data_IF_410558404638
#
_entry.id   IF_410558404638
#
_cell.length_a   1.000
_cell.length_b   1.000
_cell.length_c   1.000
_cell.angle_alpha   90.00
_cell.angle_beta   90.00
_cell.angle_gamma   90.00
#
_symmetry.space_group_name_H-M   'P 1'
#
loop_
_entity.id
_entity.type
_entity.pdbx_description
1 polymer ?
#
# COMPACT_ATOMS: atom_id res chain seq x y z
N UNK A 1 -16.97 -8.08 -6.42
CA UNK A 1 -17.24 -8.69 -5.05
C UNK A 1 -18.05 -7.59 -3.88
N UNK A 2 -18.35 -8.89 -2.67
CA UNK A 2 -18.71 -8.21 -1.64
C UNK A 2 -17.62 -7.26 -0.92
N UNK A 3 -18.03 -6.65 0.07
CA UNK A 3 -16.56 -5.61 0.44
C UNK A 3 -16.72 -7.19 1.94
N UNK A 4 -15.12 -7.01 1.77
CA UNK A 4 -14.48 -8.09 2.79
C UNK A 4 -14.25 -6.99 4.37
N UNK A 5 -14.46 -7.94 4.95
CA UNK A 5 -14.37 -7.07 6.42
C UNK A 5 -13.00 -7.06 6.96
N UNK A 6 -12.74 -6.33 7.08
CA UNK A 6 -10.85 -6.38 7.24
C UNK A 6 -10.97 -7.11 8.61
N UNK A 7 -11.52 -6.54 9.96
CA UNK A 7 -11.35 -7.18 11.07
C UNK A 7 -11.57 -8.75 11.45
N UNK A 8 -12.41 -9.32 10.57
CA UNK A 8 -12.37 -11.35 10.57
C UNK A 8 -11.30 -11.07 9.47
N UNK A 9 -11.11 -10.72 8.59
CA UNK A 9 -9.74 -11.22 7.76
C UNK A 9 -8.65 -11.25 8.00
N UNK A 10 -8.37 -10.65 9.07
CA UNK A 10 -6.93 -10.71 9.72
C UNK A 10 -7.13 -11.68 10.59
N UNK A 11 -8.20 -11.74 11.88
CA UNK A 11 -8.42 -12.25 12.96
C UNK A 11 -7.65 -13.69 13.10
N UNK A 12 -7.72 -14.44 11.56
CA UNK A 12 -7.41 -16.13 11.79
C UNK A 12 -6.05 -16.27 11.65
N UNK A 13 -5.29 -15.09 10.60
CA UNK A 13 -4.01 -15.35 10.17
C UNK A 13 -3.25 -14.71 11.05
N UNK A 14 -3.64 -13.69 12.13
CA UNK A 14 -3.10 -13.02 12.88
C UNK A 14 -3.14 -14.23 14.27
N UNK A 15 -4.06 -15.03 14.85
CA UNK A 15 -4.02 -16.00 15.41
C UNK A 15 -2.98 -16.94 15.28
N UNK A 16 -2.83 -17.30 14.31
CA UNK A 16 -2.02 -18.61 13.62
C UNK A 16 -0.80 -18.17 13.32
N UNK A 17 -0.22 -16.85 12.53
CA UNK A 17 0.86 -16.47 12.55
C UNK A 17 1.71 -15.51 13.21
N UNK A 18 0.64 -15.04 14.25
CA UNK A 18 0.98 -13.61 14.80
C UNK A 18 1.42 -12.48 14.03
N UNK A 19 2.61 -11.37 14.31
CA UNK A 19 3.07 -10.95 13.39
C UNK A 19 4.10 -10.78 12.91
N UNK A 20 3.69 -11.51 11.87
CA UNK A 20 4.45 -12.14 10.64
C UNK A 20 4.25 -11.56 9.15
N UNK A 21 4.40 -11.64 8.13
CA UNK A 21 4.19 -11.73 6.67
C UNK A 21 2.86 -12.41 6.40
N UNK A 22 3.13 -13.58 6.77
CA UNK A 22 1.88 -15.17 6.67
C UNK A 22 0.67 -13.84 7.68
N UNK A 23 1.05 -13.68 8.59
CA UNK A 23 -0.28 -12.60 9.18
C UNK A 23 -0.50 -11.73 8.30
N UNK A 24 -0.03 -10.82 7.94
CA UNK A 24 -0.38 -9.90 6.94
C UNK A 24 -1.00 -10.57 5.77
N UNK A 25 -1.15 -11.70 5.72
CA UNK A 25 -1.53 -12.35 4.12
C UNK A 25 -0.35 -12.54 3.03
N UNK A 26 0.33 -11.67 3.53
CA UNK A 26 1.64 -12.18 2.29
C UNK A 26 1.97 -13.71 2.06
N UNK A 27 2.53 -14.47 1.04
CA UNK A 27 2.74 -15.92 0.83
C UNK A 27 3.93 -16.17 1.90
N UNK A 28 5.07 -15.17 1.68
CA UNK A 28 5.98 -15.24 2.65
C UNK A 28 6.61 -14.28 2.95
N UNK A 29 7.54 -13.75 4.35
CA UNK A 29 8.18 -12.60 3.75
C UNK A 29 9.24 -12.46 2.67
N UNK A 30 9.63 -13.59 1.83
CA UNK A 30 10.13 -13.09 0.38
C UNK A 30 9.42 -12.76 -0.42
N UNK A 31 7.66 -12.74 -0.66
CA UNK A 31 7.14 -12.37 -1.13
C UNK A 31 6.51 -10.61 -1.10
N UNK A 32 6.43 -10.42 0.24
CA UNK A 32 6.83 -9.07 1.07
C UNK A 32 7.45 -8.03 0.23
N UNK A 33 9.04 -8.50 0.83
CA UNK A 33 10.43 -7.56 0.08
C UNK A 33 10.34 -8.07 -0.96
N UNK A 34 9.67 -8.63 -1.98
CA UNK A 34 9.98 -8.26 -2.82
C UNK A 34 9.32 -7.26 -3.64
N UNK A 35 7.88 -7.09 -3.29
CA UNK A 35 6.53 -5.56 -3.03
C UNK A 35 7.51 -4.58 -2.49
N UNK A 36 8.35 -4.78 -1.60
CA UNK A 36 9.18 -3.45 -0.93
C UNK A 36 9.95 -2.92 -2.00
N UNK A 37 10.50 -3.94 -2.58
CA UNK A 37 12.27 -3.58 -3.29
C UNK A 37 11.06 -3.08 -4.53
N UNK A 38 10.27 -3.43 -5.00
CA UNK A 38 9.57 -2.62 -6.13
C UNK A 38 9.00 -1.30 -6.07
N UNK A 39 8.15 -1.35 -5.16
CA UNK A 39 7.68 0.22 -4.49
C UNK A 39 8.74 1.21 -4.11
N UNK A 40 9.95 0.47 -3.77
CA UNK A 40 11.22 1.88 -3.44
C UNK A 40 11.85 2.15 -4.51
N UNK A 41 12.03 1.25 -5.86
CA UNK A 41 12.49 1.92 -7.24
C UNK A 41 11.68 2.97 -7.57
N UNK A 42 10.53 2.30 -7.47
CA UNK A 42 9.63 3.90 -7.53
C UNK A 42 9.34 4.73 -7.14
N UNK A 43 10.32 4.94 -5.90
CA UNK A 43 10.42 6.03 -5.13
C UNK A 43 11.57 7.17 -5.59
N UNK A 44 11.57 8.55 -5.70
CA UNK A 44 12.72 8.56 -5.54
C UNK A 44 14.32 8.60 -5.10
N UNK A 45 14.76 8.68 -5.45
CA UNK A 45 16.74 7.92 -5.44
C UNK A 45 17.04 8.65 -4.26
N UNK A 46 16.60 9.50 -3.44
CA UNK A 46 16.94 9.97 -1.66
C UNK A 46 15.18 10.50 -1.26
N UNK A 47 14.95 9.79 -0.17
CA UNK A 47 13.70 10.16 0.73
C UNK A 47 14.20 10.91 2.02
N UNK A 48 15.79 11.38 2.01
CA UNK A 48 15.77 12.11 3.74
C UNK A 48 15.14 13.35 3.83
N UNK A 49 14.65 14.10 2.51
CA UNK A 49 13.98 14.80 2.65
C UNK A 49 11.88 15.00 2.54
N UNK A 50 12.03 13.92 2.22
CA UNK A 50 10.63 13.58 2.02
C UNK A 50 9.17 13.20 2.93
N UNK A 51 8.13 13.51 3.19
CA UNK A 51 7.18 12.85 3.76
C UNK A 51 6.84 11.73 3.01
N UNK A 52 6.87 10.96 4.12
CA UNK A 52 6.03 9.35 2.66
C UNK A 52 4.90 8.55 3.82
N UNK A 53 4.10 8.23 3.04
CA UNK A 53 2.54 8.14 3.79
C UNK A 53 2.51 6.65 3.02
N UNK A 54 2.38 5.70 4.35
CA UNK A 54 2.07 4.49 4.34
C UNK A 54 0.42 3.84 4.45
N UNK A 55 0.09 3.86 3.36
CA UNK A 55 -1.64 2.95 3.37
C UNK A 55 -1.32 2.00 3.63
N UNK A 56 -2.52 1.23 4.84
CA UNK A 56 -2.13 0.23 5.09
C UNK A 56 -0.98 -0.66 5.12
N UNK A 57 -0.23 -0.05 6.67
CA UNK A 57 1.18 -0.07 7.05
C UNK A 57 1.39 -1.65 7.92
N UNK A 58 0.21 -1.94 8.46
CA UNK A 58 0.41 -3.22 8.92
C UNK A 58 0.98 -3.12 9.90
N UNK A 59 2.15 -3.78 10.56
CA UNK A 59 3.22 -3.75 11.45
C UNK A 59 4.25 -3.00 11.10
N UNK A 60 4.10 -1.95 10.31
CA UNK A 60 5.25 -1.44 9.51
C UNK A 60 6.71 -1.82 9.32
N UNK A 61 6.40 -2.75 8.58
CA UNK A 61 7.26 -3.47 8.24
C UNK A 61 8.04 -2.76 6.84
N UNK A 62 7.55 -2.03 6.11
CA UNK A 62 7.92 -1.44 5.02
C UNK A 62 9.24 -0.28 5.79
N UNK A 63 8.66 0.38 6.72
CA UNK A 63 9.33 1.39 7.60
C UNK A 63 10.80 0.56 7.47
N UNK A 64 10.93 -0.75 8.16
CA UNK A 64 11.99 -1.31 8.39
C UNK A 64 12.49 -1.45 7.53
N UNK A 65 12.03 -2.07 5.95
CA UNK A 65 12.75 -2.16 4.88
C UNK A 65 13.45 -1.08 4.46
N UNK A 66 12.56 0.00 4.82
CA UNK A 66 13.81 1.58 3.73
C UNK A 66 15.05 1.77 5.26
N UNK A 67 14.61 1.51 6.65
CA UNK A 67 15.88 1.29 7.68
C UNK A 67 16.68 0.77 7.55
N UNK A 68 16.67 -0.85 7.00
CA UNK A 68 17.60 -1.71 6.53
C UNK A 68 18.63 -1.23 5.29
N UNK A 69 17.95 -0.50 4.38
CA UNK A 69 18.66 -0.28 3.43
C UNK A 69 19.42 1.26 2.99
N UNK A 70 19.19 1.92 4.78
CA UNK A 70 19.94 3.26 4.83
C UNK A 70 18.96 4.46 4.33
N UNK A 71 17.69 4.15 4.05
CA UNK A 71 16.81 4.86 2.89
C UNK A 71 15.72 5.51 3.59
N UNK A 72 15.95 6.10 5.27
CA UNK A 72 14.77 6.61 5.75
C UNK A 72 14.06 7.75 5.46
N UNK A 73 12.98 7.97 5.15
CA UNK A 73 12.37 8.86 4.65
C UNK A 73 12.43 9.98 5.77
N UNK A 74 12.74 11.47 5.32
CA UNK A 74 12.22 12.71 6.41
C UNK A 74 11.25 12.58 7.52
N UNK A 75 10.14 12.47 7.07
CA UNK A 75 9.03 12.03 7.81
C UNK A 75 8.17 10.56 7.30
N UNK A 76 7.76 9.80 7.73
CA UNK A 76 7.04 8.72 7.80
C UNK A 76 5.69 8.73 8.51
N UNK A 77 4.79 8.34 7.91
CA UNK A 77 3.30 8.64 8.70
C UNK A 77 2.61 6.99 8.05
N UNK A 78 2.46 6.14 8.92
CA UNK A 78 1.62 4.87 8.73
C UNK A 78 0.05 5.24 8.82
N UNK A 79 -0.25 4.79 7.82
CA UNK A 79 -2.34 4.76 8.27
C UNK A 79 -2.38 3.40 8.13
N UNK A 80 -3.74 2.93 9.43
CA UNK A 80 -3.97 1.22 8.99
C UNK A 80 -5.22 1.71 9.88
N UNK A 81 -6.53 1.01 9.44
CA UNK A 81 -7.68 0.92 9.69
C UNK A 81 -7.94 -0.50 10.84
N UNK A 82 -7.11 -1.21 10.91
CA UNK A 82 -7.05 -1.66 12.07
C UNK A 82 -6.22 -1.94 13.41
N UNK A 83 -6.90 -1.56 14.55
CA UNK A 83 -6.72 -0.89 15.71
C UNK A 83 -5.34 -1.82 16.01
N UNK A 84 -5.38 -3.01 16.41
CA UNK A 84 -4.29 -3.82 16.57
C UNK A 84 -2.65 -3.79 15.86
N UNK A 85 -3.26 -3.70 14.37
CA UNK A 85 -1.84 -3.34 13.83
C UNK A 85 -1.47 -1.83 13.98
N UNK A 86 -2.14 -1.00 14.31
CA UNK A 86 -1.55 0.24 14.40
C UNK A 86 -0.75 0.58 16.00
N UNK A 87 -1.24 -0.14 16.80
CA UNK A 87 -0.93 -0.23 18.18
C UNK A 87 0.31 -0.82 18.03
N UNK A 88 0.92 -1.94 16.90
CA UNK A 88 1.74 -3.49 17.13
C UNK A 88 2.90 -2.24 16.05
N UNK A 89 2.45 -1.46 15.42
CA UNK A 89 3.31 -0.65 14.27
C UNK A 89 3.97 0.32 15.15
N UNK A 90 3.00 0.98 16.20
CA UNK A 90 3.44 1.98 16.88
C UNK A 90 4.64 2.07 17.77
N UNK A 91 3.97 0.77 18.38
CA UNK A 91 5.60 0.16 19.35
C UNK A 91 6.79 -0.58 18.99
N UNK A 92 6.74 -1.58 17.82
CA UNK A 92 7.69 -1.61 16.91
C UNK A 92 8.58 -0.44 16.52
N UNK A 93 7.87 0.59 15.87
CA UNK A 93 8.73 2.01 15.05
C UNK A 93 9.07 2.85 15.61
N UNK A 94 8.22 3.36 16.74
CA UNK A 94 8.29 4.42 16.95
C UNK A 94 7.72 5.62 16.53
N UNK A 95 7.20 5.36 15.52
CA UNK A 95 6.62 6.38 14.09
C UNK A 95 5.55 6.51 14.29
N UNK A 96 5.05 7.86 13.97
CA UNK A 96 3.47 8.35 13.50
C UNK A 96 2.96 7.00 12.63
N UNK A 97 1.96 6.81 13.49
CA UNK A 97 0.85 5.78 13.41
C UNK A 97 -0.62 6.12 13.52
N UNK A 98 -1.42 6.29 12.35
CA UNK A 98 -2.88 6.70 12.72
C UNK A 98 -3.72 5.82 12.26
N UNK A 99 -4.45 5.68 13.21
CA UNK A 99 -5.80 4.73 13.01
C UNK A 99 -6.60 5.42 12.30
N UNK A 100 -6.97 5.26 11.01
CA UNK A 100 -7.92 5.82 9.86
C UNK A 100 -8.07 5.01 8.94
N UNK A 101 -9.57 5.29 8.46
CA UNK A 101 -9.97 4.63 7.03
C UNK A 101 -9.57 5.66 6.15
N UNK A 102 -8.62 5.54 5.18
CA UNK A 102 -8.72 6.05 3.91
C UNK A 102 -9.51 6.17 3.00
N UNK A 103 -10.94 5.71 2.96
CA UNK A 103 -12.06 5.42 2.31
C UNK A 103 -12.51 6.78 2.80
N UNK A 104 -12.89 7.43 4.18
CA UNK A 104 -13.43 7.87 4.67
C UNK A 104 -12.84 9.61 5.39
N UNK A 105 -11.67 8.94 5.73
CA UNK A 105 -11.13 10.10 6.66
C UNK A 105 -10.45 10.98 6.13
N UNK A 106 -10.13 12.30 6.97
CA UNK A 106 -8.75 13.42 6.07
C UNK A 106 -7.68 12.82 6.14
N UNK A 107 -7.21 12.94 5.02
CA UNK A 107 -5.62 12.27 4.49
C UNK A 107 -4.73 13.48 4.76
N UNK A 108 -3.48 13.19 5.76
CA UNK A 108 -2.09 14.39 5.69
C UNK A 108 -1.75 14.31 4.56
N UNK A 109 -1.30 15.60 3.95
CA UNK A 109 -0.19 16.01 3.01
C UNK A 109 0.80 15.83 2.98
N UNK A 110 1.00 14.62 1.80
CA UNK A 110 2.82 14.49 1.90
C UNK A 110 2.96 14.28 0.80
N UNK A 111 4.81 14.36 0.64
CA UNK A 111 5.30 13.95 -0.91
C UNK A 111 4.85 12.78 -1.85
N UNK A 112 4.95 11.71 -0.61
CA UNK A 112 4.54 10.53 -1.31
C UNK A 112 3.91 9.51 -0.92
N UNK A 113 2.50 9.25 -1.30
CA UNK A 113 2.01 7.50 -0.69
C UNK A 113 2.47 6.44 -1.45
N UNK A 114 2.72 5.84 -0.23
CA UNK A 114 2.48 4.17 -0.54
C UNK A 114 1.68 2.94 -0.36
N UNK A 115 1.55 1.93 -0.76
CA UNK A 115 0.70 0.82 -0.58
C UNK A 115 1.42 -0.72 -0.89
N UNK A 116 0.90 -1.26 0.15
CA UNK A 116 1.17 -2.63 -0.52
C UNK A 116 0.19 -3.32 -0.02
N UNK A 117 -0.39 -3.89 -0.61
CA UNK A 117 -1.70 -4.94 -0.76
C UNK A 117 -2.68 -4.94 0.17
N UNK A 118 -3.00 -3.32 0.58
CA UNK A 118 -4.36 -3.02 1.32
C UNK A 118 -5.29 -2.94 0.32
N UNK A 119 -5.41 -2.31 -0.86
CA UNK A 119 -6.24 -2.69 -1.75
C UNK A 119 -6.56 -4.12 -2.14
N UNK A 120 -5.76 -5.15 -1.85
CA UNK A 120 -6.51 -6.82 -2.86
C UNK A 120 -7.75 -7.12 -1.80
N UNK A 121 -8.39 -6.30 -1.32
CA UNK A 121 -9.47 -6.63 -0.38
C UNK A 121 -10.28 -5.55 -0.70
N UNK A 122 -10.48 -4.69 -1.43
CA UNK A 122 -11.32 -3.33 -1.56
C UNK A 122 -12.37 -4.04 -2.37
N UNK A 123 -13.29 -3.81 -2.65
CA UNK A 123 -14.24 -3.61 -3.98
C UNK A 123 -13.81 -2.37 -5.39
N UNK A 124 -14.35 -2.75 -6.22
CA UNK A 124 -13.65 -2.01 -7.58
C UNK A 124 -13.54 -0.66 -7.11
N UNK A 125 -15.21 0.23 -6.87
CA UNK A 125 -15.34 1.38 -6.35
C UNK A 125 -14.59 1.75 -5.60
N UNK A 126 -14.27 0.85 -4.40
CA UNK A 126 -13.78 1.44 -3.31
C UNK A 126 -12.16 1.35 -3.78
N UNK A 127 -11.34 0.78 -4.73
CA UNK A 127 -9.80 1.07 -5.02
C UNK A 127 -9.99 1.74 -5.83
N UNK A 128 -10.74 2.57 -7.04
CA UNK A 128 -11.05 3.44 -7.37
C UNK A 128 -10.55 4.86 -6.49
N UNK A 129 -11.80 4.81 -5.75
CA UNK A 129 -11.88 5.85 -4.24
C UNK A 129 -10.40 5.73 -3.83
N UNK A 130 -10.14 5.00 -3.69
CA UNK A 130 -9.04 4.41 -2.70
C UNK A 130 -8.25 5.57 -3.57
N UNK A 131 -7.68 4.54 -4.69
CA UNK A 131 -6.40 5.27 -5.56
C UNK A 131 -6.27 6.93 -5.76
N UNK A 132 -7.37 7.40 -5.88
CA UNK A 132 -8.09 8.85 -6.53
C UNK A 132 -7.76 10.01 -5.13
N UNK A 133 -7.99 9.24 -3.80
CA UNK A 133 -8.08 9.97 -2.34
C UNK A 133 -6.07 9.94 -1.96
N UNK A 134 -5.55 8.83 -2.37
CA UNK A 134 -4.42 8.65 -1.91
C UNK A 134 -3.22 9.45 -2.85
N UNK A 135 -3.53 9.56 -3.76
CA UNK A 135 -3.22 10.43 -5.44
C UNK A 135 -3.28 11.89 -5.30
N UNK A 136 -4.54 11.72 -4.58
CA UNK A 136 -5.42 13.50 -4.27
C UNK A 136 -4.68 14.41 -3.04
N UNK A 137 -4.19 13.53 -2.05
CA UNK A 137 -3.38 13.96 -1.01
C UNK A 137 -1.84 13.62 -0.93
N UNK A 138 -1.13 13.42 -2.32
CA UNK A 138 0.13 13.35 -2.52
C UNK A 138 0.61 14.60 -3.24
N UNK A 139 1.74 15.51 -3.25
CA UNK A 139 2.49 16.36 -3.97
C UNK A 139 2.96 16.14 -5.08
N UNK A 140 3.84 14.80 -4.86
CA UNK A 140 4.64 14.23 -6.02
C UNK A 140 3.69 13.06 -6.72
N UNK A 141 3.63 11.84 -5.87
CA UNK A 141 2.41 10.70 -6.45
C UNK A 141 2.20 9.72 -5.40
N UNK A 142 1.50 8.43 -5.65
CA UNK A 142 1.25 7.44 -5.27
C UNK A 142 2.12 6.29 -5.90
N UNK A 143 2.82 5.26 -5.11
CA UNK A 143 3.63 4.03 -5.43
C UNK A 143 2.07 2.64 -4.61
N UNK A 144 2.27 1.75 -5.63
CA UNK A 144 1.24 0.54 -5.00
C UNK A 144 1.59 -0.47 -5.63
N UNK A 145 1.16 -1.90 -4.99
CA UNK A 145 1.46 -2.56 -5.61
C UNK A 145 -0.38 -3.17 -5.56
N UNK A 146 -0.84 -4.32 -6.76
CA UNK A 146 -2.19 -5.48 -6.50
C UNK A 146 -1.93 -5.92 -7.27
N UNK A 147 -2.74 -6.90 -7.17
CA UNK A 147 -2.95 -8.49 -7.76
C UNK A 147 -3.23 -8.07 -8.85
N UNK A 148 -2.74 -9.06 -9.66
CA UNK A 148 -3.05 -8.90 -11.68
C UNK A 148 -3.53 -10.09 -11.47
N UNK A 149 -4.79 -10.00 -12.54
CA UNK A 149 -5.28 -11.41 -12.99
C UNK A 149 -6.88 -11.20 -13.70
N UNK A 150 -7.51 -11.69 -14.00
CA UNK A 150 -9.00 -11.98 -14.69
C UNK A 150 -10.13 -12.80 -13.46
N UNK A 151 -9.29 -13.72 -12.77
CA UNK A 151 -9.53 -14.33 -11.84
C UNK A 151 -11.15 -13.71 -10.48
N UNK A 152 -12.19 -13.80 -10.95
CA UNK A 152 -13.15 -13.77 -10.13
C UNK A 152 -12.96 -14.34 -8.83
N UNK A 153 -13.03 -13.53 -7.20
CA UNK A 153 -13.09 -14.27 -5.91
C UNK A 153 -13.80 -13.50 -5.22
N UNK A 154 -14.23 -14.10 -4.17
CA UNK A 154 -15.35 -12.91 -3.64
C UNK A 154 -14.40 -12.76 -2.68
N UNK A 155 -13.26 -12.61 -2.53
CA UNK A 155 -12.15 -12.58 -1.31
C UNK A 155 -11.33 -11.43 -1.78
N UNK A 156 -10.47 -11.35 -3.06
CA UNK A 156 -9.34 -10.62 -3.64
C UNK A 156 -9.98 -9.84 -4.82
N UNK A 157 -9.51 -8.81 -4.86
CA UNK A 157 -9.84 -7.86 -5.89
C UNK A 157 -8.47 -7.97 -6.91
N UNK A 158 -8.72 -8.69 -7.91
CA UNK A 158 -8.15 -8.99 -9.61
C UNK A 158 -7.67 -7.53 -9.78
N UNK A 159 -6.73 -7.15 -10.20
CA UNK A 159 -7.18 -5.84 -12.08
C UNK A 159 -6.08 -6.24 -13.08
N UNK A 160 -5.94 -5.54 -14.29
CA UNK A 160 -5.39 -5.54 -15.24
C UNK A 160 -4.81 -4.50 -15.23
N UNK A 161 -3.71 -4.08 -15.85
CA UNK A 161 -3.10 -3.06 -15.87
C UNK A 161 -3.48 -1.72 -16.61
N UNK A 162 -4.09 -2.06 -17.53
CA UNK A 162 -5.08 -1.29 -18.39
C UNK A 162 -6.48 -0.41 -17.78
N UNK A 163 -6.93 -1.19 -16.88
CA UNK A 163 -7.73 -0.37 -15.89
C UNK A 163 -7.12 0.60 -15.33
N UNK A 164 -5.84 -0.19 -14.61
CA UNK A 164 -5.52 1.32 -13.82
C UNK A 164 -5.02 2.71 -14.50
N UNK A 165 -4.65 1.97 -15.66
CA UNK A 165 -3.56 3.21 -16.67
C UNK A 165 -5.12 3.93 -17.45
N UNK A 166 -6.69 3.34 -17.35
CA UNK A 166 -7.66 4.25 -17.51
C UNK A 166 -7.86 5.05 -16.61
N UNK A 167 -7.65 4.69 -15.32
CA UNK A 167 -8.32 5.66 -13.87
C UNK A 167 -7.06 6.83 -13.60
N UNK A 168 -5.93 6.28 -13.95
CA UNK A 168 -4.84 7.35 -14.04
C UNK A 168 -4.91 8.16 -14.91
N UNK A 169 -5.23 7.77 -15.97
CA UNK A 169 -5.61 9.36 -17.27
C UNK A 169 -6.84 10.06 -16.85
N UNK A 170 -8.10 9.86 -15.72
CA UNK A 170 -8.79 10.31 -15.41
C UNK A 170 -8.26 11.05 -14.78
N UNK A 171 -7.62 10.56 -13.76
CA UNK A 171 -6.81 11.55 -12.43
C UNK A 171 -5.82 12.71 -12.68
N UNK A 172 -5.36 12.84 -14.45
CA UNK A 172 -4.43 13.45 -14.73
C UNK A 172 -2.93 12.78 -14.54
N UNK A 173 -3.21 12.00 -14.32
CA UNK A 173 -1.47 11.48 -13.53
C UNK A 173 -0.78 10.70 -14.65
N UNK A 174 0.09 10.69 -15.01
CA UNK A 174 1.46 10.20 -15.68
C UNK A 174 1.37 8.44 -15.12
N UNK A 175 1.30 7.72 -15.68
CA UNK A 175 0.74 6.29 -15.15
C UNK A 175 2.07 5.28 -15.87
N UNK A 176 2.93 4.83 -14.76
CA UNK A 176 4.02 3.72 -14.91
C UNK A 176 3.70 2.54 -14.56
N UNK A 177 3.68 1.20 -15.41
CA UNK A 177 3.31 -0.06 -14.54
C UNK A 177 4.59 -0.62 -14.58
N UNK A 178 4.87 -1.37 -13.40
CA UNK A 178 6.21 -1.97 -13.38
C UNK A 178 5.39 -3.91 -13.03
N UNK A 179 5.88 -4.65 -14.33
CA UNK A 179 5.17 -6.33 -13.64
C UNK A 179 6.51 -7.34 -13.96
N UNK A 180 6.14 -8.46 -13.83
CA UNK A 180 6.90 -9.38 -14.33
C UNK A 180 8.15 -9.89 -12.90
N UNK A 181 8.11 -8.92 -11.93
CA UNK A 181 9.25 -9.23 -10.53
C UNK A 181 8.14 -10.37 -9.81
N UNK A 182 6.92 -10.81 -9.84
CA UNK A 182 5.93 -11.97 -9.54
C UNK A 182 5.41 -12.33 -9.87
N UNK A 183 4.89 -13.24 -9.71
CA UNK A 183 3.56 -14.09 -10.70
C UNK A 183 2.30 -13.71 -9.75
N UNK A 184 1.16 -12.73 -10.35
CA UNK A 184 0.20 -12.51 -10.23
C UNK A 184 0.26 -11.08 -9.25
N UNK A 185 1.23 -10.48 -9.71
CA UNK A 185 0.97 -8.55 -8.82
C UNK A 185 1.70 -8.07 -10.19
N UNK A 186 1.13 -6.84 -9.95
CA UNK A 186 2.14 -5.24 -10.38
C UNK A 186 1.93 -4.52 -9.60
N UNK A 187 3.22 -3.61 -9.71
CA UNK A 187 3.74 -2.45 -8.65
C UNK A 187 2.68 -1.20 -10.08
N UNK A 188 2.18 -0.03 -9.37
CA UNK A 188 1.98 1.20 -10.26
C UNK A 188 2.55 2.48 -9.59
N UNK A 189 3.11 3.26 -10.37
CA UNK A 189 3.84 4.58 -10.10
C UNK A 189 2.93 5.10 -10.59
N UNK A 190 2.04 5.69 -9.71
CA UNK A 190 1.10 7.50 -10.21
C UNK A 190 2.38 8.67 -9.83
N UNK A 191 2.60 9.52 -10.79
CA UNK A 191 3.31 10.73 -10.86
C UNK A 191 2.50 12.33 -11.24
N UNK A 192 2.50 12.86 -10.63
CA UNK A 192 2.18 14.64 -11.20
C UNK A 192 2.60 14.99 -12.13
N UNK A 193 2.09 15.51 -13.22
CA UNK A 193 2.55 15.67 -14.63
C UNK A 193 3.62 16.87 -14.31
N UNK A 194 4.95 17.15 -14.98
CA UNK A 194 5.72 18.78 -14.45
C UNK A 194 4.78 19.74 -15.30
#
# INVERSE_FOLDING_TARGET
MPRVDAHSFYAETLQRYGETAEGLHFQSAVTQQTRFRVLRECLPRSLSDLTLVDVGCGFGDFLFYLQQGCDTPGRYIGIDIHERMVETARQRTGAEILHSDVLHDPLPEADYYVCSGAMNTLTLEETQAFMARCYGASLCGYVFNILHGSDHSDTFNYRQPNEIEAWARELGAHCRIVDGYMHGDFTVALTRPV
#
